data_IF_887660427517
#
_entry.id   IF_887660427517
#
_cell.length_a   1.000
_cell.length_b   1.000
_cell.length_c   1.000
_cell.angle_alpha   90.00
_cell.angle_beta   90.00
_cell.angle_gamma   90.00
#
_symmetry.space_group_name_H-M   'P 1'
#
loop_
_entity.id
_entity.type
_entity.pdbx_description
1 polymer ?
#
# COMPACT_ATOMS: atom_id res chain seq x y z
N UNK A 1 -5.39 15.33 10.46
CA UNK A 1 -4.78 14.19 10.46
C UNK A 1 -4.92 13.64 9.37
N UNK A 2 -4.21 13.07 8.66
CA UNK A 2 -3.87 11.90 7.10
C UNK A 2 -4.26 11.10 7.60
N UNK A 3 -4.30 10.36 6.51
CA UNK A 3 -4.24 8.19 6.25
C UNK A 3 -2.78 7.83 6.75
N UNK A 4 -1.70 9.02 6.32
CA UNK A 4 -0.23 8.37 6.72
C UNK A 4 -0.23 8.91 8.44
N UNK A 5 -1.09 9.77 8.92
CA UNK A 5 -0.47 10.22 10.67
C UNK A 5 -1.33 8.83 10.93
N UNK A 6 -2.22 8.26 10.42
CA UNK A 6 -3.08 7.42 11.32
C UNK A 6 -2.23 6.24 12.23
N UNK A 7 -1.41 5.78 10.47
CA UNK A 7 -0.76 5.10 10.44
C UNK A 7 0.90 5.21 11.16
N UNK A 8 1.28 6.14 11.38
CA UNK A 8 2.97 6.60 11.68
C UNK A 8 2.54 7.19 13.54
N UNK A 9 1.71 6.03 14.05
CA UNK A 9 1.78 5.56 15.66
C UNK A 9 3.16 5.64 16.30
N UNK A 10 3.71 5.43 15.57
CA UNK A 10 5.38 5.26 16.29
C UNK A 10 6.17 5.03 15.01
N UNK A 11 7.71 5.92 15.28
CA UNK A 11 8.87 6.39 14.49
C UNK A 11 8.32 5.10 13.38
N UNK A 12 8.99 5.04 12.18
CA UNK A 12 9.07 4.46 11.23
C UNK A 12 10.32 3.35 11.48
N UNK A 13 11.07 3.56 12.09
CA UNK A 13 12.49 2.72 12.42
C UNK A 13 12.47 2.29 13.29
N UNK A 14 11.39 2.49 14.65
CA UNK A 14 10.80 1.22 15.74
C UNK A 14 9.82 0.57 15.30
N UNK A 15 8.71 1.08 14.32
CA UNK A 15 7.80 0.25 14.18
C UNK A 15 8.10 -1.23 13.31
N UNK A 16 7.34 -2.08 13.64
CA UNK A 16 7.60 -3.87 13.49
C UNK A 16 7.79 -4.00 11.72
N UNK A 17 7.81 -5.14 10.96
CA UNK A 17 7.63 -5.31 9.61
C UNK A 17 6.23 -4.71 9.06
N UNK A 18 5.48 -5.39 9.88
CA UNK A 18 4.17 -5.33 9.06
C UNK A 18 3.73 -3.81 9.25
N UNK A 19 3.62 -3.39 10.41
CA UNK A 19 3.75 -1.66 10.55
C UNK A 19 4.48 -0.63 9.43
N UNK A 20 5.58 -1.20 9.50
CA UNK A 20 6.32 -0.23 7.99
C UNK A 20 5.85 -0.78 6.75
N UNK A 21 5.42 -2.20 6.81
CA UNK A 21 4.59 -2.55 5.17
C UNK A 21 3.66 -1.98 4.93
N UNK A 22 2.43 -1.87 5.56
CA UNK A 22 1.27 -0.96 5.72
C UNK A 22 1.56 0.52 5.49
N UNK A 23 2.66 1.31 6.46
CA UNK A 23 3.24 2.58 6.28
C UNK A 23 3.62 2.91 4.52
N UNK A 24 4.70 1.90 4.02
CA UNK A 24 5.39 2.56 2.59
C UNK A 24 4.15 2.02 1.57
N UNK A 25 2.98 1.11 2.12
CA UNK A 25 1.89 0.58 0.81
C UNK A 25 1.29 2.00 1.18
N UNK A 26 0.67 2.63 2.17
CA UNK A 26 -0.21 3.76 2.21
C UNK A 26 0.60 5.32 1.29
N UNK A 27 2.09 5.49 1.63
CA UNK A 27 2.77 6.15 0.73
C UNK A 27 2.82 5.84 -0.31
N UNK A 28 2.74 4.71 -1.41
CA UNK A 28 2.48 4.43 -2.65
C UNK A 28 1.68 4.76 -3.18
N UNK A 29 0.45 4.63 -2.15
CA UNK A 29 -1.16 5.10 -2.94
C UNK A 29 -1.15 6.30 -2.23
N UNK A 30 -0.64 7.50 -1.75
CA UNK A 30 -0.79 8.89 -1.41
C UNK A 30 -0.57 9.75 -2.40
N UNK A 31 -1.34 10.41 -2.74
CA UNK A 31 -1.29 11.47 -3.28
C UNK A 31 0.05 12.47 -3.12
N UNK A 32 1.24 13.07 -3.35
CA UNK A 32 2.59 13.74 -2.58
C UNK A 32 2.49 14.77 -3.55
N UNK A 33 2.29 16.20 -2.48
CA UNK A 33 3.30 17.53 -3.15
C UNK A 33 4.41 17.97 -2.51
N UNK A 34 5.45 17.27 -4.25
CA UNK A 34 6.72 17.68 -3.63
C UNK A 34 7.52 18.74 -4.46
N UNK A 35 8.29 19.53 -3.21
CA UNK A 35 8.46 20.80 -3.93
C UNK A 35 9.33 20.99 -4.68
N UNK A 36 9.43 22.41 -5.66
CA UNK A 36 9.91 22.65 -6.73
C UNK A 36 11.06 23.71 -6.37
N UNK A 37 11.92 24.04 -7.29
CA UNK A 37 12.85 25.18 -7.26
C UNK A 37 12.21 26.65 -7.65
N UNK A 38 11.49 26.12 -8.65
CA UNK A 38 10.58 27.17 -9.44
C UNK A 38 8.84 26.49 -10.02
N UNK A 39 8.37 27.66 -10.94
CA UNK A 39 7.23 27.09 -11.33
C UNK A 39 7.30 25.95 -12.61
N UNK A 40 6.91 25.20 -12.60
CA UNK A 40 7.24 24.08 -14.51
C UNK A 40 7.48 24.50 -15.56
N UNK A 41 8.19 24.57 -16.25
CA UNK A 41 8.00 25.33 -17.31
C UNK A 41 7.99 23.89 -18.67
N UNK A 42 7.10 24.35 -18.89
CA UNK A 42 6.41 23.22 -20.32
C UNK A 42 6.30 21.65 -19.38
N UNK A 43 7.22 20.38 -19.82
CA UNK A 43 6.65 19.19 -19.32
C UNK A 43 8.18 19.14 -18.00
N UNK A 44 8.52 20.04 -17.80
CA UNK A 44 10.20 19.58 -17.39
C UNK A 44 9.87 20.60 -15.39
N UNK A 45 10.14 19.73 -14.62
CA UNK A 45 9.62 20.22 -13.30
C UNK A 45 10.99 19.87 -12.71
N UNK A 46 11.76 20.73 -11.57
CA UNK A 46 12.79 20.54 -10.88
C UNK A 46 12.55 20.15 -9.33
N UNK A 47 12.98 19.14 -8.74
CA UNK A 47 12.99 19.18 -7.27
C UNK A 47 13.56 19.49 -6.37
N UNK A 48 12.69 20.08 -5.70
CA UNK A 48 14.03 21.05 -4.53
C UNK A 48 14.27 20.11 -3.57
N UNK A 49 15.63 20.03 -4.07
CA UNK A 49 16.65 18.86 -3.05
C UNK A 49 17.27 19.17 -2.00
N UNK A 50 17.38 18.84 -1.05
CA UNK A 50 18.12 19.48 0.36
C UNK A 50 19.71 18.65 0.56
N UNK A 51 20.65 19.09 0.69
CA UNK A 51 21.97 18.67 0.95
C UNK A 51 21.45 17.68 3.04
N UNK A 52 21.62 16.42 2.92
CA UNK A 52 22.01 16.19 4.60
C UNK A 52 23.49 15.41 4.46
N UNK A 53 23.52 15.23 5.84
CA UNK A 53 24.72 14.25 6.01
C UNK A 53 24.53 13.09 5.35
N UNK A 54 23.12 12.64 5.07
CA UNK A 54 22.92 10.87 5.18
C UNK A 54 22.76 11.04 3.08
N UNK A 55 22.75 12.78 2.81
CA UNK A 55 21.98 12.53 1.35
C UNK A 55 21.47 13.67 0.86
N UNK A 56 20.92 13.52 -0.59
CA UNK A 56 20.38 15.00 -1.29
C UNK A 56 19.38 13.99 -0.96
N UNK A 57 18.06 15.21 -0.36
CA UNK A 57 16.51 14.71 -0.09
C UNK A 57 15.45 15.66 -0.85
N UNK A 58 14.51 14.92 -1.58
CA UNK A 58 13.11 15.61 -1.80
C UNK A 58 12.29 15.99 -0.62
N UNK A 59 11.25 17.69 -1.07
CA UNK A 59 10.78 17.52 0.22
C UNK A 59 9.63 17.19 -0.31
N UNK A 60 8.52 16.46 0.08
CA UNK A 60 7.25 16.39 0.18
C UNK A 60 6.33 16.28 0.78
N UNK A 61 5.43 16.68 1.26
CA UNK A 61 4.17 16.28 2.21
C UNK A 61 2.70 15.79 1.22
N UNK A 62 1.92 15.25 2.30
CA UNK A 62 0.34 14.72 1.64
C UNK A 62 -0.14 16.15 2.31
N UNK A 63 0.23 16.85 2.20
CA UNK A 63 -0.82 17.95 2.04
C UNK A 63 -0.10 19.46 1.38
N UNK A 64 -0.81 19.97 0.86
CA UNK A 64 -0.08 21.68 0.55
C UNK A 64 0.59 22.23 1.41
N UNK A 65 -0.65 22.50 2.29
CA UNK A 65 -0.02 23.44 3.63
C UNK A 65 0.34 23.04 4.54
N UNK A 66 0.78 22.08 4.83
CA UNK A 66 2.23 21.14 5.39
C UNK A 66 3.53 21.74 4.83
N UNK A 67 3.27 21.41 3.10
CA UNK A 67 4.73 21.88 2.53
C UNK A 67 4.81 23.31 2.11
N UNK A 68 4.03 24.20 2.05
CA UNK A 68 4.35 25.60 2.22
C UNK A 68 4.88 26.00 3.81
N UNK A 69 4.29 25.17 5.00
CA UNK A 69 4.36 25.49 6.46
C UNK A 69 5.37 25.45 6.81
N UNK A 70 5.86 23.91 6.08
CA UNK A 70 7.53 23.66 6.34
C UNK A 70 8.66 24.85 5.86
N UNK A 71 8.25 24.96 4.00
CA UNK A 71 8.94 25.90 3.57
C UNK A 71 8.87 27.43 4.12
N UNK A 72 7.72 27.95 4.76
CA UNK A 72 7.60 28.94 5.18
C UNK A 72 7.38 30.19 4.47
N UNK A 73 6.49 29.75 3.52
CA UNK A 73 5.53 30.68 2.59
C UNK A 73 5.10 29.52 1.04
N UNK A 74 4.38 30.47 0.12
CA UNK A 74 4.10 29.94 -1.14
C UNK A 74 5.46 28.65 -1.58
N UNK A 75 5.16 27.93 -1.97
CA UNK A 75 5.96 26.97 -2.91
C UNK A 75 5.56 26.29 -3.87
N UNK A 76 6.37 26.18 -5.48
CA UNK A 76 5.63 25.30 -6.70
C UNK A 76 5.61 24.49 -5.81
N UNK A 77 5.04 23.42 -6.60
CA UNK A 77 5.47 21.97 -6.23
C UNK A 77 4.42 21.12 -7.38
N UNK A 78 4.95 19.53 -7.44
CA UNK A 78 4.17 18.72 -8.31
C UNK A 78 3.60 17.82 -7.37
N UNK A 79 2.61 17.42 -8.34
CA UNK A 79 1.33 16.58 -7.31
C UNK A 79 1.46 15.25 -8.13
N UNK A 80 1.93 13.91 -7.07
CA UNK A 80 2.18 13.04 -8.05
C UNK A 80 1.91 11.29 -7.01
N UNK A 81 1.10 10.20 -7.29
CA UNK A 81 1.16 9.53 -6.47
C UNK A 81 2.62 8.72 -5.99
N UNK A 82 2.56 8.99 -5.29
CA UNK A 82 4.13 8.37 -3.93
C UNK A 82 4.49 7.27 -4.66
N UNK A 83 4.53 5.96 -5.67
CA UNK A 83 4.72 5.00 -6.10
C UNK A 83 5.44 5.93 -7.23
N UNK A 84 4.94 6.85 -7.76
CA UNK A 84 6.00 7.75 -8.97
C UNK A 84 6.84 8.99 -8.43
N UNK A 85 6.65 9.47 -7.30
CA UNK A 85 7.57 10.13 -7.19
C UNK A 85 9.24 9.09 -6.42
N UNK A 86 8.59 8.06 -5.49
CA UNK A 86 9.40 7.34 -5.27
C UNK A 86 10.66 6.86 -6.49
N UNK A 87 9.69 6.15 -7.23
CA UNK A 87 10.51 5.66 -8.25
C UNK A 87 11.29 6.60 -9.02
N UNK A 88 11.37 7.86 -9.50
CA UNK A 88 11.78 9.12 -9.63
C UNK A 88 13.03 9.28 -8.97
N UNK A 89 12.92 9.44 -7.77
CA UNK A 89 13.68 9.82 -6.80
C UNK A 89 14.94 8.48 -6.94
N UNK A 90 14.77 7.22 -7.21
CA UNK A 90 15.44 6.50 -6.67
C UNK A 90 16.05 5.76 -7.67
N UNK A 91 15.87 6.02 -8.76
CA UNK A 91 16.51 5.94 -10.35
C UNK A 91 17.74 7.04 -10.50
N UNK A 92 17.58 7.99 -9.53
CA UNK A 92 18.41 9.35 -9.85
C UNK A 92 19.38 9.28 -7.97
N UNK A 93 19.23 8.19 -7.11
CA UNK A 93 19.51 8.07 -6.15
C UNK A 93 19.43 9.29 -4.94
N UNK A 94 18.37 9.32 -5.11
CA UNK A 94 18.18 10.92 -4.25
C UNK A 94 16.94 10.24 -2.95
N UNK A 95 17.31 10.68 -1.48
CA UNK A 95 15.79 10.24 -0.85
C UNK A 95 14.71 11.38 -0.89
N UNK A 96 13.67 10.68 -0.04
CA UNK A 96 12.76 11.74 0.43
C UNK A 96 12.39 11.98 1.81
N UNK A 97 12.40 13.15 2.28
CA UNK A 97 11.95 14.23 3.46
C UNK A 97 10.29 14.10 2.83
N UNK A 98 9.59 13.42 4.13
CA UNK A 98 8.23 13.34 4.12
C UNK A 98 7.70 13.87 5.15
N UNK A 99 6.71 14.82 4.80
CA UNK A 99 6.19 15.74 6.65
C UNK A 99 6.34 16.10 7.27
N UNK A 100 8.06 16.53 7.11
CA UNK A 100 8.76 17.48 8.29
C UNK A 100 8.15 17.72 9.70
N UNK A 101 8.54 17.36 10.74
CA UNK A 101 7.34 18.31 11.87
C UNK A 101 6.41 17.79 12.08
N UNK A 102 5.62 16.48 11.39
CA UNK A 102 4.26 16.36 11.70
C UNK A 102 4.66 14.26 12.03
N UNK A 103 3.35 13.50 12.30
CA UNK A 103 3.45 12.21 12.58
C UNK A 103 4.06 11.54 12.12
N UNK A 104 3.60 11.38 10.93
CA UNK A 104 4.03 11.22 9.54
C UNK A 104 5.28 11.39 9.46
N UNK A 105 6.46 12.19 9.94
CA UNK A 105 7.59 11.79 9.26
C UNK A 105 8.44 11.22 8.53
N UNK A 106 8.60 10.90 7.64
CA UNK A 106 9.59 9.64 7.25
C UNK A 106 10.99 10.66 6.57
N UNK A 107 12.09 10.02 6.50
CA UNK A 107 13.31 10.31 6.00
C UNK A 107 13.59 8.88 5.13
N UNK A 108 13.43 8.69 3.97
CA UNK A 108 13.68 6.97 3.01
C UNK A 108 15.01 7.39 2.27
N UNK A 109 16.15 6.82 2.58
CA UNK A 109 17.05 7.00 1.90
C UNK A 109 16.61 6.17 0.25
N UNK A 110 17.49 6.40 -0.47
CA UNK A 110 17.14 6.28 -1.87
C UNK A 110 17.66 4.21 -1.77
N UNK A 111 18.26 3.89 -0.95
CA UNK A 111 18.32 2.36 -1.10
C UNK A 111 16.33 1.46 -0.66
N UNK A 112 15.87 2.78 0.41
CA UNK A 112 14.58 2.33 0.65
C UNK A 112 13.65 2.45 -0.41
N UNK A 113 13.85 3.25 -1.06
CA UNK A 113 12.86 4.13 -2.21
C UNK A 113 12.57 3.03 -3.36
N UNK A 114 14.34 2.49 -3.43
CA UNK A 114 14.85 1.78 -5.09
C UNK A 114 14.13 0.02 -3.87
N UNK A 115 14.01 -0.11 -3.02
CA UNK A 115 13.33 -1.56 -2.17
C UNK A 115 11.73 -1.19 -2.79
N UNK A 116 11.48 0.04 -2.11
CA UNK A 116 9.93 0.79 -2.54
C UNK A 116 9.37 -0.09 -3.93
N UNK A 117 10.00 0.28 -4.65
CA UNK A 117 9.71 0.14 -6.45
C UNK A 117 10.22 -1.31 -6.36
N UNK A 118 11.01 -2.05 -6.34
CA UNK A 118 10.97 -3.44 -5.80
C UNK A 118 9.81 -4.41 -5.12
N UNK A 119 9.34 -3.89 -4.23
CA UNK A 119 8.46 -4.53 -3.71
C UNK A 119 6.87 -4.37 -4.49
N UNK A 120 6.51 -3.01 -4.98
CA UNK A 120 5.45 -2.74 -5.51
C UNK A 120 5.97 -2.98 -7.54
N UNK A 121 6.77 -3.96 -7.76
CA UNK A 121 6.97 -4.33 -8.73
C UNK A 121 6.73 -5.85 -9.05
N UNK A 122 5.87 -6.34 -7.69
CA UNK A 122 5.84 -7.64 -7.63
C UNK A 122 5.01 -8.40 -8.27
N UNK A 123 5.09 -9.78 -8.84
CA UNK A 123 3.87 -10.32 -9.57
C UNK A 123 3.41 -11.58 -8.69
N UNK A 124 2.45 -11.69 -8.53
CA UNK A 124 1.76 -12.85 -7.85
C UNK A 124 1.96 -13.97 -8.54
N UNK A 125 1.96 -14.88 -7.64
CA UNK A 125 2.19 -16.36 -7.75
C UNK A 125 0.76 -16.76 -7.76
N UNK A 126 0.67 -17.26 -9.05
CA UNK A 126 -0.91 -17.53 -9.15
C UNK A 126 -0.82 -19.32 -8.75
N UNK A 127 -2.24 -19.93 -7.58
CA UNK A 127 -2.00 -21.17 -7.46
C UNK A 127 -3.25 -21.47 -8.94
N UNK A 128 -2.97 -22.44 -9.77
CA UNK A 128 -3.50 -23.19 -10.10
C UNK A 128 -4.83 -23.60 -9.73
N UNK A 129 -6.17 -23.44 -10.14
CA UNK A 129 -7.40 -23.85 -9.50
C UNK A 129 -7.64 -25.00 -9.37
N UNK A 130 -6.50 -26.18 -9.88
CA UNK A 130 -6.37 -27.53 -9.95
C UNK A 130 -5.27 -28.34 -9.01
N UNK A 131 -4.52 -26.90 -8.88
CA UNK A 131 -3.08 -27.91 -8.13
C UNK A 131 -2.93 -27.95 -7.09
N UNK A 132 -3.33 -27.86 -6.44
CA UNK A 132 -3.55 -28.66 -4.78
C UNK A 132 -3.91 -29.80 -4.94
N UNK A 133 -2.40 -30.76 -4.46
CA UNK A 133 -2.94 -31.98 -4.17
C UNK A 133 -3.41 -32.22 -2.28
N UNK A 134 -2.93 -31.62 -1.60
CA UNK A 134 -3.57 -31.16 -0.50
C UNK A 134 -3.76 -29.98 0.14
N UNK A 135 -4.65 -29.17 1.28
CA UNK A 135 -4.78 -27.85 1.63
C UNK A 135 -5.09 -28.28 3.04
N UNK A 136 -4.66 -27.71 4.08
CA UNK A 136 -4.39 -28.10 5.45
C UNK A 136 -4.81 -26.81 6.39
N UNK A 137 -4.44 -26.80 7.44
CA UNK A 137 -4.69 -25.52 8.95
C UNK A 137 -3.05 -24.91 7.99
N UNK A 138 -2.94 -23.40 7.78
CA UNK A 138 -1.45 -22.55 7.96
C UNK A 138 -0.97 -23.18 8.87
N UNK A 139 0.46 -22.61 9.11
CA UNK A 139 1.30 -22.43 10.09
C UNK A 139 1.33 -21.70 11.12
N UNK A 140 1.44 -21.61 12.62
CA UNK A 140 1.29 -20.69 13.54
C UNK A 140 2.02 -19.38 13.09
N UNK A 141 3.23 -19.48 12.65
CA UNK A 141 4.09 -18.78 11.32
C UNK A 141 3.57 -17.88 10.80
N UNK A 142 3.15 -18.92 9.83
CA UNK A 142 2.31 -17.60 8.86
C UNK A 142 0.90 -17.22 9.61
N UNK A 143 0.16 -17.60 9.98
CA UNK A 143 -0.71 -16.74 11.11
C UNK A 143 -0.71 -15.84 11.79
N UNK A 144 1.00 -15.50 12.61
CA UNK A 144 1.19 -14.53 13.72
C UNK A 144 2.09 -13.90 12.33
N UNK A 145 2.47 -13.70 11.29
CA UNK A 145 2.90 -12.85 10.28
C UNK A 145 1.96 -12.41 9.17
N UNK A 146 0.66 -12.81 8.74
CA UNK A 146 0.06 -12.46 7.89
C UNK A 146 -1.37 -12.66 8.33
N UNK A 147 -2.19 -12.51 9.39
CA UNK A 147 -3.08 -12.72 9.84
C UNK A 147 -3.59 -11.37 9.96
N UNK A 148 -3.01 -10.17 10.24
CA UNK A 148 -3.47 -9.09 11.06
C UNK A 148 -3.48 -8.31 9.22
N UNK A 149 -1.79 -8.02 8.66
CA UNK A 149 -1.65 -7.51 7.71
C UNK A 149 -2.51 -7.30 6.21
N UNK A 150 -3.18 -8.92 6.34
CA UNK A 150 -3.83 -9.85 5.85
C UNK A 150 -5.80 -8.77 5.81
N UNK A 151 -5.92 -8.62 7.16
CA UNK A 151 -7.10 -8.14 7.57
C UNK A 151 -7.14 -6.37 7.03
N UNK A 152 -5.92 -5.90 7.21
CA UNK A 152 -5.98 -4.35 6.92
C UNK A 152 -5.81 -4.03 5.74
N UNK A 153 -5.40 -5.15 4.97
CA UNK A 153 -5.56 -4.90 3.53
C UNK A 153 -6.97 -5.33 2.70
N UNK A 154 -7.43 -5.99 3.19
CA UNK A 154 -8.71 -6.39 3.43
C UNK A 154 -9.61 -4.78 3.14
N UNK A 155 -9.48 -4.20 4.52
CA UNK A 155 -10.13 -3.21 4.46
C UNK A 155 -9.91 -1.79 3.42
N UNK A 156 -8.98 -1.94 2.90
CA UNK A 156 -8.92 -1.42 1.56
C UNK A 156 -9.61 -1.85 0.23
N UNK A 157 -10.06 -2.88 0.14
CA UNK A 157 -10.96 -3.94 -0.57
C UNK A 157 -12.21 -4.10 0.00
N UNK A 158 -12.49 -2.92 0.83
CA UNK A 158 -14.37 -3.37 1.53
C UNK A 158 -14.67 -3.94 -0.36
N UNK A 159 -16.03 -4.25 -0.64
CA UNK A 159 -16.94 -4.43 -1.54
C UNK A 159 -16.01 -5.03 -3.15
N UNK A 160 -14.64 -5.15 -2.48
CA UNK A 160 -14.12 -6.32 -4.02
C UNK A 160 -13.57 -7.21 -4.08
N UNK A 161 -13.64 -7.40 -2.32
CA UNK A 161 -13.19 -9.00 -1.58
C UNK A 161 -14.41 -9.25 -0.91
N UNK A 162 -15.14 -10.87 -1.35
CA UNK A 162 -15.49 -11.59 -0.52
C UNK A 162 -15.39 -12.07 0.95
N UNK A 163 -14.61 -13.15 0.37
CA UNK A 163 -13.62 -13.44 2.06
C UNK A 163 -12.33 -14.05 1.26
N UNK A 164 -11.10 -14.07 2.27
CA UNK A 164 -10.14 -14.51 2.14
C UNK A 164 -9.44 -15.49 3.12
N UNK A 165 -9.17 -16.81 2.24
CA UNK A 165 -8.73 -17.49 3.44
C UNK A 165 -7.02 -18.18 3.28
N UNK A 166 -6.82 -18.62 3.71
CA UNK A 166 -5.10 -18.82 4.48
C UNK A 166 -5.16 -20.32 4.87
N UNK A 167 -4.38 -20.89 4.09
CA UNK A 167 -4.05 -22.30 3.88
C UNK A 167 -2.61 -22.84 3.89
N UNK A 168 -2.46 -23.65 4.33
CA UNK A 168 -1.05 -24.76 4.00
C UNK A 168 -1.61 -25.52 2.93
N UNK A 169 -0.61 -25.22 1.35
CA UNK A 169 -0.70 -26.48 0.42
C UNK A 169 0.76 -27.00 0.18
N UNK A 170 -0.05 -28.08 0.05
CA UNK A 170 0.84 -29.29 -0.60
C UNK A 170 0.27 -29.48 -2.31
N UNK A 171 1.46 -29.37 -3.05
CA UNK A 171 1.23 -29.00 -4.34
C UNK A 171 1.54 -30.41 -5.51
N UNK A 172 0.53 -30.11 -6.38
CA UNK A 172 1.23 -31.71 -7.28
C UNK A 172 2.29 -32.03 -8.02
N UNK A 173 3.20 -30.76 -8.05
CA UNK A 173 4.62 -31.10 -8.13
C UNK A 173 5.67 -31.34 -6.73
N UNK A 174 5.11 -31.39 -5.71
CA UNK A 174 5.45 -31.78 -4.56
C UNK A 174 5.64 -30.63 -3.62
N UNK A 175 5.94 -29.43 -4.18
CA UNK A 175 6.25 -28.07 -3.46
C UNK A 175 5.35 -27.69 -2.06
N UNK A 176 5.67 -26.99 -1.12
CA UNK A 176 4.78 -26.85 -0.32
C UNK A 176 5.04 -25.57 0.64
N UNK A 177 3.69 -24.95 0.93
CA UNK A 177 4.29 -23.52 1.20
C UNK A 177 2.74 -23.35 1.20
N UNK A 178 2.29 -22.00 1.48
CA UNK A 178 0.90 -21.40 1.68
C UNK A 178 0.17 -21.20 0.34
N UNK A 179 -0.88 -21.12 0.84
CA UNK A 179 -2.18 -20.21 -0.72
C UNK A 179 -3.17 -19.22 0.17
N UNK A 180 -3.16 -18.12 -0.50
CA UNK A 180 -4.71 -16.83 -0.23
C UNK A 180 -5.59 -17.59 -1.40
N UNK A 181 -6.60 -18.04 -0.83
CA UNK A 181 -7.86 -18.82 -1.64
C UNK A 181 -9.49 -17.60 -1.02
N UNK A 182 -9.05 -16.85 -2.32
CA UNK A 182 -9.94 -15.74 -2.09
C UNK A 182 -11.39 -16.19 -2.93
N UNK A 183 -12.46 -15.73 -2.40
CA UNK A 183 -14.09 -15.60 -3.56
C UNK A 183 -14.58 -14.37 -2.97
N UNK A 184 -16.04 -14.13 -4.19
CA UNK A 184 -16.57 -13.31 -3.76
C UNK A 184 -15.51 -11.70 -4.67
N UNK A 185 -14.54 -12.45 -5.76
CA UNK A 185 -14.29 -11.47 -6.22
C UNK A 185 -14.50 -11.70 -7.74
N UNK A 186 -15.24 -10.10 -8.37
CA UNK A 186 -15.46 -10.08 -9.56
C UNK A 186 -14.18 -10.66 -10.86
N UNK A 187 -14.15 -11.50 -11.50
CA UNK A 187 -13.30 -11.43 -12.10
C UNK A 187 -12.78 -10.35 -13.21
N UNK A 188 -13.03 -9.85 -13.51
CA UNK A 188 -12.66 -8.30 -13.54
C UNK A 188 -11.70 -7.84 -12.66
N UNK A 189 -11.57 -8.24 -11.57
CA UNK A 189 -11.24 -7.21 -10.54
C UNK A 189 -10.00 -8.43 -9.67
N UNK A 190 -9.99 -9.53 -10.22
CA UNK A 190 -9.05 -10.78 -9.63
C UNK A 190 -7.51 -10.59 -10.50
N UNK A 191 -6.88 -9.41 -11.58
CA UNK A 191 -5.81 -9.73 -11.66
C UNK A 191 -5.46 -7.96 -10.56
N UNK A 192 -5.73 -6.95 -10.24
CA UNK A 192 -5.82 -6.36 -9.62
C UNK A 192 -5.78 -6.49 -7.85
N UNK A 193 -6.46 -6.96 -7.88
CA UNK A 193 -6.50 -8.02 -6.15
C UNK A 193 -5.46 -8.66 -6.13
N UNK A 194 -4.93 -9.62 -6.56
CA UNK A 194 -4.03 -10.49 -6.70
C UNK A 194 -2.88 -9.98 -7.05
N UNK A 195 -2.53 -8.28 -7.49
CA UNK A 195 -1.20 -7.52 -7.66
C UNK A 195 -1.17 -7.31 -6.32
N UNK A 196 -2.41 -6.52 -5.43
CA UNK A 196 -2.43 -5.64 -4.22
C UNK A 196 -1.74 -6.86 -3.30
N UNK A 197 -2.38 -7.75 -3.30
CA UNK A 197 -1.91 -8.83 -2.29
C UNK A 197 -0.31 -9.37 -2.57
N UNK A 198 0.41 -9.36 -3.80
CA UNK A 198 1.56 -9.52 -4.22
C UNK A 198 2.22 -9.01 -3.38
N UNK A 199 1.86 -7.09 -3.72
CA UNK A 199 2.74 -6.57 -2.65
C UNK A 199 2.45 -6.26 -1.79
N UNK A 200 1.94 -6.35 -0.39
CA UNK A 200 1.45 -6.86 0.69
C UNK A 200 2.61 -7.68 0.75
N UNK A 201 2.75 -8.87 0.03
CA UNK A 201 3.40 -9.76 0.49
C UNK A 201 4.37 -9.56 0.44
N UNK A 202 5.10 -8.92 -0.48
CA UNK A 202 6.70 -8.50 -0.64
C UNK A 202 6.99 -7.56 0.52
N UNK A 203 6.25 -6.75 1.28
CA UNK A 203 6.30 -5.68 2.21
C UNK A 203 6.73 -6.67 3.19
N UNK A 204 6.56 -7.96 3.71
CA UNK A 204 6.68 -8.85 4.75
C UNK A 204 7.44 -9.84 4.47
N UNK A 205 8.32 -10.32 5.85
CA UNK A 205 9.15 -11.24 6.15
C UNK A 205 9.11 -12.43 4.89
N UNK A 206 9.19 -13.16 4.18
CA UNK A 206 9.20 -14.23 3.51
C UNK A 206 8.91 -15.54 4.49
N UNK A 207 7.45 -16.11 4.25
CA UNK A 207 7.69 -17.22 4.58
C UNK A 207 7.91 -18.44 3.00
N UNK A 208 8.44 -20.03 4.12
CA UNK A 208 9.19 -20.60 3.93
C UNK A 208 8.57 -21.42 2.29
N UNK A 209 8.69 -21.62 1.36
CA UNK A 209 7.67 -21.99 0.17
C UNK A 209 7.16 -20.57 -0.45
N UNK A 210 6.75 -19.55 0.04
CA UNK A 210 5.94 -18.37 -0.33
C UNK A 210 4.95 -18.76 -0.30
N UNK A 211 4.21 -17.88 -0.82
CA UNK A 211 2.46 -17.82 -0.65
C UNK A 211 1.76 -17.77 -2.47
N UNK A 212 1.41 -18.64 -2.58
CA UNK A 212 -0.03 -18.47 -3.86
C UNK A 212 -1.19 -17.64 -3.65
N UNK A 213 -1.94 -17.47 -4.84
CA UNK A 213 -2.90 -16.91 -4.84
C UNK A 213 -3.58 -17.50 -5.50
N UNK A 214 -4.92 -17.52 -5.60
CA UNK A 214 -6.37 -18.58 -5.76
C UNK A 214 -7.18 -17.66 -5.71
N UNK A 215 -8.63 -17.90 -6.56
CA UNK A 215 -9.63 -17.31 -6.67
C UNK A 215 -10.72 -18.42 -7.03
N UNK A 216 -10.52 -19.48 -6.55
CA UNK A 216 -11.23 -20.87 -6.39
C UNK A 216 -12.40 -20.82 -5.11
N UNK A 217 -13.25 -21.12 -5.43
CA UNK A 217 -14.19 -21.57 -4.00
C UNK A 217 -14.37 -23.18 -3.76
N UNK A 218 -13.26 -24.04 -3.48
CA UNK A 218 -13.12 -25.14 -2.60
C UNK A 218 -13.80 -25.23 -1.41
N UNK A 219 -14.52 -26.44 -1.29
CA UNK A 219 -14.54 -26.28 0.25
C UNK A 219 -13.30 -26.02 1.02
N UNK A 220 -13.09 -25.27 1.91
CA UNK A 220 -12.14 -25.42 2.85
C UNK A 220 -11.59 -25.63 3.82
N UNK A 221 -10.72 -26.35 4.17
CA UNK A 221 -9.84 -27.54 4.67
C UNK A 221 -10.43 -26.77 6.23
N UNK A 222 -10.62 -28.25 7.49
CA UNK A 222 -10.77 -27.86 8.68
C UNK A 222 -9.57 -26.78 9.30
N UNK A 223 -9.66 -26.07 9.74
CA UNK A 223 -8.34 -25.40 10.55
C UNK A 223 -7.97 -23.58 9.43
N UNK A 224 -8.54 -23.89 8.33
CA UNK A 224 -8.18 -22.43 7.59
C UNK A 224 -8.46 -21.51 8.57
N UNK A 225 -7.78 -20.40 8.46
CA UNK A 225 -7.72 -18.83 8.87
C UNK A 225 -8.53 -18.39 8.03
N UNK A 226 -9.80 -17.66 8.05
CA UNK A 226 -10.87 -17.16 6.85
C UNK A 226 -10.96 -15.97 7.61
N UNK A 227 -10.55 -14.78 6.51
CA UNK A 227 -10.73 -13.52 6.48
C UNK A 227 -11.67 -12.63 6.05
N UNK A 228 -12.78 -12.05 6.32
CA UNK A 228 -13.65 -11.28 6.31
C UNK A 228 -13.18 -9.57 6.05
N UNK A 229 -13.78 -9.21 4.69
CA UNK A 229 -13.47 -7.52 5.11
C UNK A 229 -14.90 -6.91 6.01
N UNK A 230 -14.73 -5.75 6.21
CA UNK A 230 -15.12 -5.01 6.72
C UNK A 230 -16.68 -4.62 5.80
N UNK A 231 -17.96 -4.36 6.45
CA UNK A 231 -19.04 -4.03 5.12
C UNK A 231 -18.29 -2.41 4.66
N UNK A 232 -18.71 -2.09 3.13
CA UNK A 232 -18.37 -1.28 2.61
C UNK A 232 -19.42 -0.02 3.24
N UNK A 233 -18.29 1.38 3.74
CA UNK A 233 -18.92 2.54 3.99
C UNK A 233 -20.02 2.97 3.11
N UNK A 234 -20.96 3.29 3.35
CA UNK A 234 -22.65 3.42 3.20
C UNK A 234 -22.17 4.82 2.20
N UNK A 235 -22.99 4.52 0.86
CA UNK A 235 -22.84 5.57 -0.20
C UNK A 235 -22.76 6.96 0.65
N UNK A 236 -21.99 8.10 0.53
CA UNK A 236 -22.60 9.63 0.82
C UNK A 236 -24.06 9.69 0.39
N UNK A 237 -24.66 10.52 1.29
CA UNK A 237 -25.83 10.59 1.13
C UNK A 237 -25.99 11.74 -0.01
N UNK A 238 -26.66 11.70 -0.85
CA UNK A 238 -26.67 12.65 -2.19
C UNK A 238 -26.90 14.36 -1.65
N UNK A 239 -26.34 15.33 -2.14
CA UNK A 239 -26.18 16.81 -1.25
C UNK A 239 -27.50 16.81 -1.10
N UNK A 240 -28.38 16.89 -0.38
CA UNK A 240 -29.87 17.34 -0.25
C UNK A 240 -29.58 18.80 -0.48
N UNK A 241 -30.08 18.99 -1.06
CA UNK A 241 -30.54 20.57 -2.32
C UNK A 241 -31.85 20.85 -0.85
N UNK A 242 -31.06 21.86 -0.15
CA UNK A 242 -31.94 22.78 0.65
C UNK A 242 -32.90 23.71 -0.79
N UNK A 243 -34.37 23.16 -0.37
CA UNK A 243 -35.20 24.14 -1.69
C UNK A 243 -35.15 25.24 -1.13
N UNK A 244 -34.41 26.64 -0.38
CA UNK A 244 -34.53 27.31 0.18
C UNK A 244 -33.32 28.00 0.15
N UNK A 245 -32.25 27.30 -0.12
CA UNK A 245 -31.07 28.21 -0.26
C UNK A 245 -31.07 29.21 -1.90
N UNK A 246 -30.47 29.72 -1.61
CA UNK A 246 -29.89 30.95 -2.96
C UNK A 246 -28.95 30.41 -3.87
N UNK A 247 -29.78 30.78 -5.15
CA UNK A 247 -29.15 29.99 -6.55
C UNK A 247 -27.65 30.00 -6.45
N UNK A 248 -26.29 29.60 -6.71
CA UNK A 248 -25.19 29.46 -6.81
C UNK A 248 -25.08 30.30 -8.60
N UNK A 249 -24.46 31.51 -8.51
CA UNK A 249 -24.08 31.86 -9.92
C UNK A 249 -22.64 31.37 -10.43
N UNK A 250 -23.27 30.86 -11.54
CA UNK A 250 -21.92 30.57 -11.95
C UNK A 250 -20.91 31.27 -12.87
#
# INVERSE_FOLDING_TARGET
MTPLDELCKVPFHEADAPARARILSRLADTELFAALVAEPAGDRAELRLFDLPEGRFALACDREDRLAGFVGGPVAYVALPGRVLAAALAEEGQGLLLNPGHGSQLMLDAEVLAWLGRALAARPSMAGAEAARRLGAPSAEAVALLAEPLAQRLGDMAGLVGRLALVAAEWRDGRRNHALILAGVDPAHEAAVAKALAELLAFLPELPGGVDIGFAAPGLPPGALVLEPPPPAPAPEPPRRDPSAPPRLR
#
